data_IF_807573474339
#
_entry.id   IF_807573474339
#
_cell.length_a   1.000
_cell.length_b   1.000
_cell.length_c   1.000
_cell.angle_alpha   90.00
_cell.angle_beta   90.00
_cell.angle_gamma   90.00
#
_symmetry.space_group_name_H-M   'P 1'
#
loop_
_entity.id
_entity.type
_entity.pdbx_description
1 polymer ?
#
# COMPACT_ATOMS: atom_id res chain seq x y z
N UNK A 1 -95.83 -18.42 0.96
CA UNK A 1 -94.37 -17.81 1.21
C UNK A 1 -94.57 -16.66 0.34
N UNK A 2 -93.70 -16.01 0.96
CA UNK A 2 -94.07 -14.60 -0.05
C UNK A 2 -92.26 -14.56 -1.17
N UNK A 3 -93.24 -13.82 -1.70
CA UNK A 3 -92.29 -13.27 -3.05
C UNK A 3 -91.30 -11.84 -2.65
N UNK A 4 -90.28 -11.98 -2.79
CA UNK A 4 -89.43 -10.40 -3.03
C UNK A 4 -87.77 -10.41 -4.18
N UNK A 5 -87.58 -10.04 -4.79
CA UNK A 5 -87.48 -8.62 -5.42
C UNK A 5 -86.45 -7.54 -4.86
N UNK A 6 -85.39 -7.65 -6.24
CA UNK A 6 -84.98 -6.43 -6.27
C UNK A 6 -83.92 -5.64 -5.18
N UNK A 7 -82.35 -5.99 -5.25
CA UNK A 7 -82.19 -4.64 -5.74
C UNK A 7 -80.57 -4.70 -5.75
N UNK A 8 -80.40 -3.50 -7.21
CA UNK A 8 -79.07 -3.68 -7.93
C UNK A 8 -77.98 -2.55 -6.54
N UNK A 9 -76.51 -3.06 -6.88
CA UNK A 9 -75.49 -1.71 -6.33
C UNK A 9 -74.55 -1.99 -7.50
N UNK A 10 -74.03 -1.48 -8.19
CA UNK A 10 -72.78 -0.63 -8.92
C UNK A 10 -72.03 -0.65 -7.82
N UNK A 11 -71.25 -1.47 -7.66
CA UNK A 11 -69.52 -0.79 -7.23
C UNK A 11 -68.63 -0.23 -8.05
N UNK A 12 -67.99 0.82 -7.57
CA UNK A 12 -67.21 1.82 -8.74
C UNK A 12 -65.98 0.65 -8.98
N UNK A 13 -65.59 1.11 -10.34
CA UNK A 13 -63.93 0.78 -10.90
C UNK A 13 -63.05 1.94 -9.60
N UNK A 14 -62.49 1.68 -8.83
CA UNK A 14 -61.74 2.37 -7.77
C UNK A 14 -60.14 2.11 -8.85
N UNK A 15 -59.27 2.25 -9.58
CA UNK A 15 -57.83 2.13 -10.04
C UNK A 15 -57.45 2.34 -9.05
N UNK A 16 -56.58 1.04 -8.21
CA UNK A 16 -55.54 0.87 -7.47
C UNK A 16 -54.30 1.66 -8.36
N UNK A 17 -53.74 2.66 -7.63
CA UNK A 17 -52.43 3.20 -8.09
C UNK A 17 -51.62 2.38 -8.01
N UNK A 18 -50.94 2.00 -8.98
CA UNK A 18 -49.31 1.46 -8.77
C UNK A 18 -48.66 1.98 -7.84
N UNK A 19 -48.30 0.75 -6.82
CA UNK A 19 -47.34 1.32 -5.50
C UNK A 19 -46.01 1.72 -6.66
N UNK A 20 -45.71 2.91 -6.74
CA UNK A 20 -44.10 3.28 -7.43
C UNK A 20 -43.22 4.03 -5.94
N UNK A 21 -43.80 3.30 -4.84
CA UNK A 21 -43.40 4.21 -3.71
C UNK A 21 -42.18 3.57 -2.89
N UNK A 22 -42.46 2.36 -2.84
CA UNK A 22 -41.10 1.50 -1.76
C UNK A 22 -39.73 0.91 -2.51
N UNK A 23 -39.57 0.85 -4.08
CA UNK A 23 -38.53 0.46 -4.87
C UNK A 23 -37.56 1.43 -4.76
N UNK A 24 -38.08 2.58 -4.76
CA UNK A 24 -37.00 4.20 -5.14
C UNK A 24 -36.47 4.33 -3.31
N UNK A 25 -36.92 4.04 -2.69
CA UNK A 25 -36.39 4.60 -1.29
C UNK A 25 -35.54 3.51 -0.91
N UNK A 26 -35.77 2.15 -0.81
CA UNK A 26 -34.88 0.73 -0.93
C UNK A 26 -33.73 0.82 -1.90
N UNK A 27 -34.01 0.93 -2.90
CA UNK A 27 -32.73 1.05 -3.86
C UNK A 27 -31.61 2.34 -3.20
N UNK A 28 -32.39 3.83 -2.94
CA UNK A 28 -31.89 4.53 -2.76
C UNK A 28 -30.71 4.73 -1.65
N UNK A 29 -31.38 4.00 -0.45
CA UNK A 29 -30.80 3.51 0.93
C UNK A 29 -29.98 2.28 0.38
N UNK A 30 -29.75 1.76 0.08
CA UNK A 30 -28.62 0.31 -0.37
C UNK A 30 -27.47 0.96 -1.83
N UNK A 31 -27.87 2.07 -1.91
CA UNK A 31 -26.54 2.68 -2.84
C UNK A 31 -26.00 4.17 -1.63
N UNK A 32 -26.28 4.70 -0.96
CA UNK A 32 -25.68 5.34 0.26
C UNK A 32 -25.27 4.25 1.17
N UNK A 33 -25.82 3.08 1.58
CA UNK A 33 -25.06 2.37 2.54
C UNK A 33 -23.52 1.52 2.01
N UNK A 34 -24.05 1.03 0.80
CA UNK A 34 -22.47 0.69 -0.35
C UNK A 34 -21.24 1.82 -0.15
N UNK A 35 -21.54 3.15 -0.58
CA UNK A 35 -20.72 3.94 -0.90
C UNK A 35 -20.31 4.29 0.35
N UNK A 36 -20.64 4.39 1.79
CA UNK A 36 -20.52 4.64 2.97
C UNK A 36 -18.92 3.39 3.36
N UNK A 37 -20.17 2.00 3.07
CA UNK A 37 -18.89 1.26 3.04
C UNK A 37 -17.48 1.30 2.28
N UNK A 38 -17.88 1.56 1.19
CA UNK A 38 -16.41 1.91 0.13
C UNK A 38 -15.43 3.06 0.50
N UNK A 39 -15.94 4.03 0.95
CA UNK A 39 -14.89 5.47 1.89
C UNK A 39 -14.29 4.38 2.97
N UNK A 40 -15.05 4.03 3.60
CA UNK A 40 -14.57 3.11 4.89
C UNK A 40 -13.10 2.04 4.72
N UNK A 41 -13.47 1.69 3.60
CA UNK A 41 -12.28 0.32 3.42
C UNK A 41 -11.45 1.16 2.63
N UNK A 42 -11.64 1.89 1.85
CA UNK A 42 -9.85 3.22 0.99
C UNK A 42 -9.88 3.73 1.93
N UNK A 43 -10.42 4.51 3.14
CA UNK A 43 -10.32 5.66 4.01
C UNK A 43 -8.56 4.01 5.18
N UNK A 44 -9.74 3.12 5.60
CA UNK A 44 -8.58 2.45 6.47
C UNK A 44 -7.65 1.87 5.83
N UNK A 45 -7.62 1.38 4.35
CA UNK A 45 -6.25 1.13 3.42
C UNK A 45 -5.48 2.23 3.27
N UNK A 46 -5.58 3.20 3.47
CA UNK A 46 -4.54 4.70 3.47
C UNK A 46 -4.11 4.57 4.71
N UNK A 47 -4.19 4.79 5.95
CA UNK A 47 -4.39 4.86 7.34
C UNK A 47 -3.43 3.32 7.57
N UNK A 48 -3.92 2.37 7.31
CA UNK A 48 -3.08 0.92 7.41
C UNK A 48 -1.61 1.02 6.65
N UNK A 49 -1.66 1.98 5.31
CA UNK A 49 -0.59 1.89 4.88
C UNK A 49 0.16 3.15 5.09
N UNK A 50 -0.35 4.47 5.58
CA UNK A 50 0.22 5.65 6.41
C UNK A 50 0.84 5.12 7.51
N UNK A 51 0.48 4.60 8.36
CA UNK A 51 0.77 3.91 9.87
C UNK A 51 1.84 3.15 9.47
N UNK A 52 2.38 2.04 8.30
CA UNK A 52 3.00 1.10 8.14
C UNK A 52 4.67 2.15 7.98
N UNK A 53 4.24 3.02 6.53
CA UNK A 53 5.14 3.51 6.37
C UNK A 53 5.99 4.43 7.39
N UNK A 54 5.07 4.96 8.44
CA UNK A 54 5.96 5.80 9.68
C UNK A 54 6.94 5.12 10.66
N UNK A 55 6.26 3.60 10.84
CA UNK A 55 7.39 2.67 11.49
C UNK A 55 8.23 2.71 10.51
N UNK A 56 8.54 2.35 9.11
CA UNK A 56 9.58 2.37 8.18
C UNK A 56 10.19 3.64 8.18
N UNK A 57 10.03 4.67 8.19
CA UNK A 57 10.36 5.83 8.93
C UNK A 57 11.41 6.07 10.02
N UNK A 58 10.61 5.37 10.74
CA UNK A 58 11.18 5.23 12.59
C UNK A 58 12.39 4.73 12.42
N UNK A 59 12.26 3.79 11.62
CA UNK A 59 13.35 2.77 11.73
C UNK A 59 14.80 3.22 11.03
N UNK A 60 14.90 4.40 10.16
CA UNK A 60 15.89 5.15 9.60
C UNK A 60 16.29 6.73 11.07
N UNK A 61 15.65 7.04 11.65
CA UNK A 61 16.24 7.78 12.66
C UNK A 61 17.63 7.59 13.64
N UNK A 62 18.15 6.42 13.24
CA UNK A 62 18.62 6.04 14.42
C UNK A 62 20.24 5.86 13.33
N UNK A 63 21.28 5.30 14.28
CA UNK A 63 23.26 5.43 13.53
C UNK A 63 23.06 4.65 12.46
N UNK A 64 22.35 3.39 12.82
CA UNK A 64 22.10 2.03 11.57
C UNK A 64 21.84 3.18 10.38
N UNK A 65 21.64 4.16 10.00
CA UNK A 65 21.40 4.89 8.73
C UNK A 65 22.63 4.76 7.93
N UNK A 66 23.98 5.16 8.46
CA UNK A 66 25.17 4.92 8.04
C UNK A 66 26.23 4.39 8.50
N UNK A 67 26.19 2.98 7.69
CA UNK A 67 27.23 1.80 8.01
C UNK A 67 28.23 1.94 6.81
N UNK A 68 29.66 2.06 7.18
CA UNK A 68 30.87 1.15 6.25
C UNK A 68 30.67 -0.02 6.49
N UNK A 69 31.14 -0.24 5.07
CA UNK A 69 30.79 -1.72 4.11
C UNK A 69 32.46 -1.88 3.95
N UNK A 70 32.64 -3.03 3.92
CA UNK A 70 33.99 -3.57 3.75
C UNK A 70 33.48 -4.17 2.27
N UNK A 71 34.05 -4.05 0.94
CA UNK A 71 33.52 -5.05 -0.01
C UNK A 71 35.04 -5.51 -0.70
N UNK A 72 35.25 -6.72 -0.19
CA UNK A 72 36.38 -7.64 -0.47
C UNK A 72 36.42 -7.69 -2.26
N UNK A 73 37.83 -7.50 -2.72
CA UNK A 73 37.80 -7.66 -4.20
C UNK A 73 38.74 -8.95 -4.05
N UNK A 74 37.58 -9.99 -3.86
CA UNK A 74 38.20 -11.51 -4.13
C UNK A 74 38.70 -12.22 -5.13
N UNK A 75 39.01 -11.17 -6.01
CA UNK A 75 39.75 -11.32 -7.44
C UNK A 75 41.12 -10.91 -6.75
N UNK A 76 41.10 -10.19 -6.40
CA UNK A 76 42.62 -9.33 -6.60
C UNK A 76 43.93 -9.36 -5.07
N UNK A 77 43.17 -10.17 -3.83
CA UNK A 77 43.82 -10.59 -2.25
C UNK A 77 43.98 -9.32 -1.98
N UNK A 78 43.41 -7.78 -2.67
CA UNK A 78 43.74 -6.66 -1.73
C UNK A 78 42.39 -6.82 -0.50
N UNK A 79 43.14 -6.11 0.48
CA UNK A 79 42.10 -5.74 1.82
C UNK A 79 41.00 -4.93 1.09
N UNK A 80 39.62 -5.65 1.53
CA UNK A 80 38.42 -4.84 1.08
C UNK A 80 38.39 -3.52 1.13
N UNK A 81 37.80 -2.56 0.54
CA UNK A 81 37.76 -0.94 0.96
C UNK A 81 36.44 -0.61 2.12
N UNK A 82 36.60 0.09 2.80
CA UNK A 82 35.58 0.55 3.18
C UNK A 82 34.69 1.93 2.59
N UNK A 83 33.19 1.51 2.57
CA UNK A 83 32.38 2.88 2.18
C UNK A 83 31.39 2.78 2.77
N UNK A 84 31.14 4.31 3.41
CA UNK A 84 29.72 4.48 4.44
C UNK A 84 28.58 4.44 2.93
N UNK A 85 27.63 3.42 3.47
CA UNK A 85 26.00 3.92 2.60
C UNK A 85 25.32 4.48 3.63
N UNK A 86 24.36 5.71 3.08
CA UNK A 86 23.66 5.94 3.79
C UNK A 86 22.32 6.07 3.16
N UNK A 87 21.30 5.79 3.24
CA UNK A 87 19.98 4.62 2.91
C UNK A 87 18.66 5.51 3.51
N UNK A 88 17.80 6.43 2.21
CA UNK A 88 17.21 7.00 3.03
C UNK A 88 15.33 6.52 2.26
N UNK A 89 14.38 6.36 2.78
CA UNK A 89 12.94 6.46 2.32
C UNK A 89 12.25 7.35 2.08
N UNK A 90 12.09 7.57 1.00
CA UNK A 90 11.04 9.02 0.37
C UNK A 90 10.03 8.91 1.04
N UNK A 91 9.29 10.15 1.78
CA UNK A 91 8.57 10.97 2.11
C UNK A 91 7.30 11.05 1.37
N UNK A 92 6.94 10.75 -0.28
CA UNK A 92 6.60 10.97 -1.34
C UNK A 92 5.77 9.93 -1.64
N UNK A 93 5.65 8.54 -0.64
CA UNK A 93 5.36 7.50 -1.80
C UNK A 93 4.11 7.68 -1.79
N UNK A 94 3.50 7.01 -3.00
CA UNK A 94 2.33 6.82 -3.77
C UNK A 94 1.32 5.69 -3.25
N UNK A 95 -0.01 6.16 -3.01
CA UNK A 95 -0.89 5.05 -2.99
C UNK A 95 -1.92 5.30 -3.09
N UNK A 96 -2.43 4.17 -4.48
CA UNK A 96 -3.54 3.94 -5.15
C UNK A 96 -4.60 3.12 -4.54
N UNK A 97 -5.30 3.03 -4.37
CA UNK A 97 -6.56 2.31 -3.78
C UNK A 97 -7.96 2.19 -4.77
N UNK A 98 -8.02 1.05 -5.30
CA UNK A 98 -9.70 1.11 -6.21
C UNK A 98 -9.95 -0.31 -6.16
N UNK A 99 -11.43 -0.52 -6.61
CA UNK A 99 -12.22 -1.39 -6.20
C UNK A 99 -12.26 -2.14 -7.64
N UNK A 100 -11.22 -3.09 -7.65
CA UNK A 100 -11.46 -4.36 -8.45
C UNK A 100 -12.84 -4.89 -9.18
N UNK A 101 -14.03 -5.43 -8.46
CA UNK A 101 -15.38 -5.60 -9.22
C UNK A 101 -16.54 -4.89 -8.51
N UNK A 102 -17.08 -4.97 -9.24
CA UNK A 102 -19.09 -4.17 -8.56
C UNK A 102 -19.59 -5.01 -7.74
N UNK A 103 -19.47 -6.33 -7.74
CA UNK A 103 -20.20 -7.26 -7.43
C UNK A 103 -19.62 -8.08 -5.79
N UNK A 104 -18.08 -7.83 -5.40
CA UNK A 104 -17.41 -7.91 -4.26
C UNK A 104 -17.02 -6.32 -3.56
N UNK A 105 -16.99 -6.81 -2.01
CA UNK A 105 -15.93 -5.84 -1.35
C UNK A 105 -14.17 -6.02 -1.97
N UNK A 106 -13.98 -6.26 -3.29
CA UNK A 106 -12.58 -6.72 -3.68
C UNK A 106 -11.93 -5.44 -3.71
N UNK A 107 -11.17 -4.71 -2.72
CA UNK A 107 -10.54 -3.77 -3.68
C UNK A 107 -8.90 -4.10 -3.43
N UNK A 108 -7.96 -3.84 -4.13
CA UNK A 108 -6.26 -3.71 -4.25
C UNK A 108 -6.20 -1.99 -4.02
N UNK A 109 -4.60 -2.11 -2.86
CA UNK A 109 -3.86 -0.95 -3.21
C UNK A 109 -2.52 -0.86 -4.06
N UNK A 110 -2.16 -0.27 -4.88
CA UNK A 110 -0.92 -0.55 -5.25
C UNK A 110 -0.09 0.60 -4.46
N UNK A 111 1.03 0.38 -3.57
CA UNK A 111 1.91 1.47 -3.12
C UNK A 111 3.46 1.39 -3.83
N UNK A 112 3.98 2.71 -4.22
CA UNK A 112 5.33 2.79 -5.06
C UNK A 112 5.79 3.63 -3.59
N UNK A 113 7.16 2.97 -3.64
CA UNK A 113 7.95 3.95 -2.78
C UNK A 113 9.21 3.80 -3.19
N UNK A 114 10.05 4.88 -3.63
CA UNK A 114 11.32 5.76 -3.02
C UNK A 114 12.38 5.25 -2.62
N UNK A 115 13.12 4.58 -2.47
CA UNK A 115 14.68 4.26 -1.44
C UNK A 115 15.77 4.54 -2.22
N UNK A 116 16.56 6.00 -1.51
CA UNK A 116 18.07 6.67 -1.86
C UNK A 116 18.73 5.88 -1.71
N UNK A 117 20.08 5.80 -1.97
CA UNK A 117 20.98 5.73 -1.53
C UNK A 117 22.30 6.38 -1.69
N UNK A 118 23.23 7.20 -0.54
CA UNK A 118 24.27 7.76 -0.86
C UNK A 118 25.34 7.08 -0.77
N UNK A 119 26.27 6.87 -1.64
CA UNK A 119 27.58 6.37 -1.12
C UNK A 119 28.70 7.34 -1.03
N UNK A 120 30.07 7.06 0.09
CA UNK A 120 31.14 7.66 0.28
C UNK A 120 31.73 7.73 -0.67
N UNK A 121 33.04 8.29 -1.08
CA UNK A 121 34.35 7.95 -1.69
C UNK A 121 35.16 6.30 -0.63
N UNK A 122 35.74 5.47 -1.31
CA UNK A 122 36.22 4.81 -0.92
C UNK A 122 37.67 4.45 0.39
N UNK A 123 37.26 3.96 1.25
CA UNK A 123 38.77 4.40 2.19
C UNK A 123 39.33 2.90 2.60
N UNK A 124 40.49 3.34 3.23
CA UNK A 124 41.14 1.96 3.81
C UNK A 124 41.01 1.82 5.36
N UNK A 125 40.00 2.07 6.09
CA UNK A 125 39.62 1.67 7.10
C UNK A 125 38.15 2.17 7.28
N UNK A 126 37.30 1.62 8.76
CA UNK A 126 35.68 1.76 8.80
C UNK A 126 35.38 3.24 9.35
N UNK A 127 37.05 3.91 10.09
CA UNK A 127 36.84 5.19 10.50
C UNK A 127 36.91 6.31 9.82
N UNK A 128 37.92 5.62 9.06
CA UNK A 128 37.96 7.21 7.75
C UNK A 128 36.31 6.89 6.99
N UNK A 129 36.05 5.62 6.80
CA UNK A 129 34.50 5.68 5.44
C UNK A 129 33.15 6.21 6.94
N UNK A 130 32.96 5.79 8.37
CA UNK A 130 32.22 6.50 9.15
C UNK A 130 32.04 7.70 9.40
N UNK A 131 33.28 8.44 9.71
CA UNK A 131 33.42 9.73 9.63
C UNK A 131 33.22 11.14 8.17
N UNK A 132 33.61 10.08 7.06
CA UNK A 132 33.64 10.87 5.97
C UNK A 132 32.23 11.23 5.31
N UNK A 133 32.15 12.61 5.15
CA UNK A 133 31.09 13.55 4.39
C UNK A 133 30.98 13.62 2.99
N UNK A 134 32.09 12.42 2.00
CA UNK A 134 31.90 12.87 0.93
C UNK A 134 30.81 12.37 -0.42
N UNK A 135 30.20 12.54 -1.02
CA UNK A 135 29.24 12.09 -1.88
C UNK A 135 29.71 11.44 -3.40
N UNK A 136 30.36 10.19 -3.33
CA UNK A 136 30.83 9.84 -4.85
C UNK A 136 29.64 9.10 -5.62
N UNK A 137 28.37 9.02 -5.41
CA UNK A 137 27.53 8.31 -6.24
C UNK A 137 25.77 8.30 -5.23
N UNK A 138 25.09 8.98 -5.96
CA UNK A 138 23.66 8.79 -5.49
C UNK A 138 22.82 7.55 -6.36
N UNK A 139 21.77 6.68 -5.79
CA UNK A 139 20.90 5.72 -6.39
C UNK A 139 19.85 5.37 -5.86
N UNK A 140 18.76 5.20 -6.57
CA UNK A 140 17.78 5.65 -5.75
C UNK A 140 16.77 4.03 -6.86
N UNK A 141 16.91 2.84 -5.67
CA UNK A 141 15.57 2.12 -5.59
C UNK A 141 14.35 2.28 -5.52
N UNK A 142 13.88 1.53 -6.38
CA UNK A 142 11.76 1.84 -6.20
C UNK A 142 11.57 0.39 -5.80
N UNK A 143 10.41 0.26 -4.93
CA UNK A 143 9.49 -0.79 -4.38
C UNK A 143 8.32 -0.35 -5.11
N UNK A 144 7.76 -1.59 -5.06
CA UNK A 144 5.92 -1.56 -5.94
C UNK A 144 5.44 -2.70 -4.74
N UNK A 145 4.85 -2.35 -3.71
CA UNK A 145 3.66 -3.63 -3.62
C UNK A 145 2.21 -3.12 -3.83
N UNK A 146 1.43 -4.59 -4.06
CA UNK A 146 0.05 -4.90 -4.00
C UNK A 146 -0.64 -5.51 -2.99
N UNK A 147 -1.63 -5.16 -2.60
CA UNK A 147 -2.66 -5.26 -1.62
C UNK A 147 -3.62 -5.93 -1.99
N UNK A 148 -4.10 -6.56 -1.12
CA UNK A 148 -5.61 -7.47 -1.14
C UNK A 148 -6.09 -7.06 -0.10
N UNK A 149 -7.84 -6.20 0.39
CA UNK A 149 -8.77 -6.05 1.29
C UNK A 149 -9.32 -7.41 0.92
N UNK A 150 -9.13 -8.27 2.33
CA UNK A 150 -9.37 -9.50 2.56
C UNK A 150 -10.15 -9.38 4.06
N UNK A 151 -11.38 -10.21 4.33
CA UNK A 151 -11.63 -10.77 5.95
C UNK A 151 -11.16 -9.64 6.92
N UNK A 152 -11.06 -8.06 6.78
CA UNK A 152 -11.70 -6.98 7.27
C UNK A 152 -10.04 -6.09 7.12
N UNK A 153 -9.29 -7.18 6.35
CA UNK A 153 -8.04 -6.50 6.93
C UNK A 153 -6.60 -6.14 5.14
N UNK A 154 -6.04 -5.16 5.05
CA UNK A 154 -4.91 -5.18 3.94
C UNK A 154 -3.89 -5.96 4.01
N UNK A 155 -3.58 -7.17 3.14
CA UNK A 155 -2.92 -8.42 2.94
C UNK A 155 -1.85 -7.75 2.06
N UNK A 156 -0.66 -8.14 1.98
CA UNK A 156 0.72 -7.67 1.05
C UNK A 156 0.20 -9.23 0.22
N UNK A 157 0.16 -8.71 -1.46
CA UNK A 157 -0.03 -9.95 -2.25
C UNK A 157 0.91 -10.70 -3.25
N UNK A 158 2.02 -9.33 -3.83
CA UNK A 158 2.75 -8.97 -4.69
C UNK A 158 4.21 -7.90 -4.43
N UNK A 159 5.13 -8.25 -4.36
CA UNK A 159 6.15 -6.91 -4.08
C UNK A 159 7.48 -7.11 -5.30
N UNK A 160 7.71 -5.91 -5.76
CA UNK A 160 8.93 -5.90 -6.43
C UNK A 160 9.44 -4.71 -6.45
N UNK A 161 10.79 -4.91 -6.46
CA UNK A 161 12.38 -3.42 -6.56
C UNK A 161 12.49 -3.72 -7.73
N UNK A 162 12.81 -2.30 -8.31
CA UNK A 162 13.27 -2.09 -9.42
C UNK A 162 15.15 -2.11 -8.56
N UNK A 163 16.04 -2.40 -8.81
CA UNK A 163 17.77 -2.30 -8.84
C UNK A 163 18.72 -1.36 -9.77
N UNK A 164 18.51 -0.59 -8.84
CA UNK A 164 19.40 1.10 -10.07
C UNK A 164 20.24 0.61 -10.58
N UNK A 165 21.46 -0.17 -9.74
CA UNK A 165 22.43 -0.61 -10.28
C UNK A 165 22.70 -1.88 -11.27
N UNK A 166 21.36 -2.13 -11.25
CA UNK A 166 21.61 -3.53 -12.15
C UNK A 166 20.24 -2.97 -13.71
N UNK A 167 19.95 -2.28 -13.27
CA UNK A 167 18.60 -1.44 -14.12
C UNK A 167 17.41 -2.46 -14.53
N UNK A 168 17.02 -3.38 -13.46
CA UNK A 168 15.96 -4.07 -13.61
C UNK A 168 14.89 -4.75 -12.44
N UNK A 169 13.48 -4.70 -12.38
CA UNK A 169 12.75 -5.18 -11.71
C UNK A 169 13.38 -6.70 -11.15
N UNK A 170 13.05 -7.05 -10.03
CA UNK A 170 12.72 -8.09 -9.31
C UNK A 170 11.67 -8.34 -8.30
N UNK A 171 10.74 -9.69 -8.69
CA UNK A 171 9.99 -10.45 -7.73
C UNK A 171 10.83 -10.39 -6.43
N UNK A 172 10.36 -9.73 -5.58
CA UNK A 172 10.88 -10.32 -3.73
C UNK A 172 9.96 -11.01 -3.34
N UNK A 173 9.68 -11.41 -2.22
CA UNK A 173 9.01 -12.43 -1.49
C UNK A 173 7.75 -11.20 -0.57
N UNK A 174 6.34 -11.37 -1.05
CA UNK A 174 5.49 -11.05 -0.09
C UNK A 174 4.98 -10.48 1.22
N UNK A 175 6.28 -9.61 1.80
CA UNK A 175 6.11 -10.15 3.21
C UNK A 175 5.19 -8.13 3.28
N UNK A 176 4.97 -8.34 4.82
CA UNK A 176 4.55 -7.11 5.32
C UNK A 176 5.61 -5.84 5.02
N UNK A 177 5.11 -4.83 4.79
CA UNK A 177 5.37 -3.48 3.89
C UNK A 177 7.30 -2.89 5.06
N UNK A 178 6.38 -3.31 6.50
CA UNK A 178 7.52 -2.89 7.16
C UNK A 178 8.85 -3.83 7.01
N UNK A 179 8.41 -5.43 6.82
CA UNK A 179 9.57 -6.36 7.22
C UNK A 179 10.20 -5.89 5.80
N UNK A 180 9.98 -5.75 4.27
CA UNK A 180 10.47 -5.25 3.38
C UNK A 180 11.67 -3.87 3.34
N UNK A 181 11.24 -3.39 4.19
CA UNK A 181 11.41 -1.54 3.79
C UNK A 181 12.43 -1.32 4.89
N UNK A 182 12.16 -1.93 6.41
CA UNK A 182 12.46 -1.25 7.44
C UNK A 182 14.46 -1.51 7.20
N UNK A 183 14.87 -0.55 8.17
CA UNK A 183 16.70 -0.43 7.99
C UNK A 183 17.17 -1.83 8.60
N UNK A 184 17.53 -2.56 7.76
CA UNK A 184 18.31 -3.67 8.31
C UNK A 184 19.76 -3.50 8.27
N UNK A 185 20.10 -2.21 8.49
CA UNK A 185 21.76 -1.84 8.75
C UNK A 185 21.93 -2.34 10.89
N UNK A 186 22.02 -3.78 10.94
CA UNK A 186 22.48 -4.17 12.09
C UNK A 186 23.63 -4.21 12.24
N UNK A 187 24.52 -2.92 13.24
CA UNK A 187 25.75 -3.52 13.40
C UNK A 187 26.49 -4.68 13.92
N UNK A 188 26.83 -5.29 13.06
CA UNK A 188 27.84 -6.66 13.35
C UNK A 188 28.81 -6.09 13.46
#
# INVERSE_FOLDING_TARGET
MKKIILLSLMLLLHCVPAVAADDNKITTTKIKDTKILENQITDNGKQCIDNTMNKVFDSYKGVHYNVAYNQPIRSMGIPGYWAKISGSVDHNYKVDIQKVNSTSPNYVANLEVNFDYVFSQVYTTKAEAETSNSIAKTTTDNYKFKLAYKDGNWIVTDAKKYDSLLGKWFTIEAKDIYEVLKCKYESH
#
